data_IF_350474575757
#
_entry.id   IF_350474575757
#
_cell.length_a   1.000
_cell.length_b   1.000
_cell.length_c   1.000
_cell.angle_alpha   90.00
_cell.angle_beta   90.00
_cell.angle_gamma   90.00
#
_symmetry.space_group_name_H-M   'P 1'
#
loop_
_entity.id
_entity.type
_entity.pdbx_description
1 polymer ?
#
# COMPACT_ATOMS: atom_id res chain seq x y z
N UNK A 1 3.88 -41.17 10.83
CA UNK A 1 4.87 -40.40 10.23
C UNK A 1 4.89 -39.69 8.63
N UNK A 2 4.11 -40.61 8.00
CA UNK A 2 3.78 -40.20 6.30
C UNK A 2 2.19 -38.76 6.61
N UNK A 3 1.23 -38.90 7.80
CA UNK A 3 0.51 -38.02 7.87
C UNK A 3 1.10 -36.50 8.13
N UNK A 4 2.01 -36.26 8.86
CA UNK A 4 2.74 -35.34 9.01
C UNK A 4 3.49 -34.48 7.99
N UNK A 5 4.18 -35.36 7.04
CA UNK A 5 5.19 -35.28 5.77
C UNK A 5 3.86 -34.81 4.69
N UNK A 6 2.55 -35.48 4.64
CA UNK A 6 1.27 -35.07 4.37
C UNK A 6 0.62 -33.74 4.31
N UNK A 7 0.83 -33.50 5.67
CA UNK A 7 -0.06 -31.95 6.42
C UNK A 7 1.15 -30.51 6.44
N UNK A 8 2.32 -31.30 6.49
CA UNK A 8 3.18 -30.21 6.01
C UNK A 8 3.36 -29.61 4.11
N UNK A 9 3.51 -31.25 3.65
CA UNK A 9 3.16 -30.63 1.69
C UNK A 9 1.62 -29.69 1.41
N UNK A 10 0.67 -30.14 2.13
CA UNK A 10 -0.58 -29.91 1.84
C UNK A 10 -0.93 -28.65 2.25
N UNK A 11 -0.74 -28.13 3.36
CA UNK A 11 -0.42 -26.72 4.48
C UNK A 11 0.37 -26.06 3.50
N UNK A 12 1.78 -26.08 3.10
CA UNK A 12 2.72 -25.36 2.49
C UNK A 12 2.31 -25.51 0.90
N UNK A 13 1.45 -26.05 0.24
CA UNK A 13 0.87 -26.15 -0.87
C UNK A 13 -0.50 -24.99 -1.21
N UNK A 14 -0.77 -25.04 -0.03
CA UNK A 14 -2.18 -23.95 -0.05
C UNK A 14 -2.00 -22.65 -0.05
N UNK A 15 -0.77 -22.65 1.13
CA UNK A 15 0.09 -21.32 0.84
C UNK A 15 0.64 -21.04 -0.36
N UNK A 16 1.07 -21.77 -0.84
CA UNK A 16 1.86 -21.84 -1.88
C UNK A 16 0.96 -21.46 -3.31
N UNK A 17 0.12 -22.14 -3.30
CA UNK A 17 -1.29 -21.50 -4.48
C UNK A 17 -1.59 -19.81 -4.81
N UNK A 18 -1.22 -19.59 -3.13
CA UNK A 18 -1.44 -17.92 -3.36
C UNK A 18 -0.70 -16.63 -3.02
N UNK A 19 0.86 -17.45 -3.19
CA UNK A 19 2.09 -16.59 -3.22
C UNK A 19 2.03 -16.12 -4.75
N UNK A 20 1.62 -14.65 -5.47
CA UNK A 20 1.68 -14.28 -6.94
C UNK A 20 3.01 -14.63 -7.70
N UNK A 21 4.45 -15.23 -6.94
CA UNK A 21 5.66 -15.07 -7.14
C UNK A 21 5.54 -16.43 -8.08
N UNK A 22 4.64 -17.83 -6.81
CA UNK A 22 5.42 -18.91 -7.23
C UNK A 22 3.57 -19.24 -8.89
N UNK A 23 2.76 -18.84 -8.87
CA UNK A 23 1.65 -18.57 -9.90
C UNK A 23 3.02 -17.99 -11.38
N UNK A 24 3.67 -16.88 -11.14
CA UNK A 24 4.22 -16.22 -12.54
C UNK A 24 5.42 -17.45 -12.40
N UNK A 25 5.91 -18.15 -11.72
CA UNK A 25 7.38 -18.88 -12.42
C UNK A 25 6.15 -20.65 -13.02
N UNK A 26 4.96 -20.65 -12.20
CA UNK A 26 4.27 -21.53 -13.31
C UNK A 26 4.37 -21.59 -14.81
N UNK A 27 3.36 -20.67 -15.11
CA UNK A 27 3.14 -19.58 -16.00
C UNK A 27 3.97 -20.01 -16.98
N UNK A 28 5.18 -19.33 -16.68
CA UNK A 28 6.57 -19.59 -17.33
C UNK A 28 6.88 -20.74 -17.79
N UNK A 29 6.87 -21.56 -16.69
CA UNK A 29 7.40 -22.86 -16.87
C UNK A 29 6.73 -23.50 -18.13
N UNK A 30 5.40 -23.36 -17.81
CA UNK A 30 4.32 -24.00 -18.70
C UNK A 30 4.19 -23.50 -20.07
N UNK A 31 4.40 -22.07 -20.01
CA UNK A 31 5.04 -21.51 -21.58
C UNK A 31 5.90 -21.48 -22.19
N UNK A 32 7.22 -22.23 -21.96
CA UNK A 32 8.44 -22.34 -22.01
C UNK A 32 8.29 -24.09 -22.26
N UNK A 33 7.17 -24.69 -21.95
CA UNK A 33 7.36 -26.03 -22.45
C UNK A 33 6.80 -26.17 -23.85
N UNK A 34 5.26 -25.34 -23.42
CA UNK A 34 4.88 -25.22 -24.68
C UNK A 34 5.64 -25.12 -26.00
N UNK A 35 6.62 -23.81 -25.63
CA UNK A 35 7.31 -22.90 -26.49
C UNK A 35 8.25 -24.42 -27.39
N UNK A 36 8.87 -25.47 -26.51
CA UNK A 36 9.81 -26.40 -26.77
C UNK A 36 9.48 -27.59 -27.10
N UNK A 37 8.12 -28.08 -26.53
CA UNK A 37 7.35 -29.33 -26.95
C UNK A 37 7.00 -29.53 -28.75
N UNK A 38 6.67 -29.20 -29.55
CA UNK A 38 6.81 -29.24 -30.86
C UNK A 38 8.18 -29.36 -31.33
N UNK A 39 9.29 -28.68 -31.17
CA UNK A 39 10.31 -29.05 -31.47
C UNK A 39 11.03 -30.56 -31.16
N UNK A 40 10.53 -31.23 -30.40
CA UNK A 40 11.00 -32.65 -29.52
C UNK A 40 10.13 -33.57 -30.55
N UNK A 41 9.18 -33.07 -31.62
CA UNK A 41 8.19 -34.04 -31.65
C UNK A 41 8.12 -34.04 -33.58
N UNK A 42 9.64 -32.75 -34.15
CA UNK A 42 9.53 -32.05 -35.08
C UNK A 42 8.29 -31.76 -35.98
N UNK A 43 7.16 -31.11 -35.53
CA UNK A 43 5.55 -30.28 -35.68
C UNK A 43 6.52 -29.11 -35.66
N UNK A 44 5.96 -28.02 -36.59
CA UNK A 44 6.23 -26.71 -36.41
C UNK A 44 4.71 -26.09 -35.87
N UNK A 45 3.91 -25.36 -35.36
CA UNK A 45 2.61 -25.11 -34.67
C UNK A 45 2.78 -23.73 -34.71
N UNK A 46 1.67 -22.59 -35.30
CA UNK A 46 2.16 -21.25 -35.29
C UNK A 46 1.34 -20.98 -33.59
N UNK A 47 0.92 -21.50 -32.57
CA UNK A 47 0.39 -21.38 -31.58
C UNK A 47 2.15 -21.45 -30.61
N UNK A 48 3.12 -22.04 -31.41
CA UNK A 48 3.90 -22.17 -30.34
C UNK A 48 4.89 -21.00 -30.55
N UNK A 49 4.63 -20.40 -31.80
CA UNK A 49 5.66 -19.04 -31.56
C UNK A 49 5.04 -17.92 -30.73
N UNK A 50 4.13 -17.81 -30.44
CA UNK A 50 2.35 -17.32 -29.64
C UNK A 50 3.36 -17.17 -28.06
N UNK A 51 3.19 -18.87 -27.78
CA UNK A 51 3.66 -19.40 -26.66
C UNK A 51 4.99 -18.91 -26.34
N UNK A 52 6.14 -19.02 -26.90
CA UNK A 52 7.11 -18.57 -26.89
C UNK A 52 7.16 -16.81 -26.92
N UNK A 53 6.90 -16.11 -27.44
CA UNK A 53 6.72 -14.70 -27.13
C UNK A 53 5.86 -14.27 -25.83
N UNK A 54 4.83 -15.29 -25.23
CA UNK A 54 4.94 -15.07 -23.71
C UNK A 54 5.93 -15.47 -23.07
N UNK A 55 6.63 -16.63 -23.07
CA UNK A 55 7.39 -17.05 -22.38
C UNK A 55 8.95 -16.16 -22.18
N UNK A 56 9.51 -15.61 -23.35
CA UNK A 56 10.81 -14.28 -23.19
C UNK A 56 10.00 -13.46 -22.53
N UNK A 57 9.11 -12.61 -22.47
CA UNK A 57 7.95 -11.52 -21.86
C UNK A 57 8.34 -11.99 -20.38
N UNK A 58 7.35 -13.20 -19.86
CA UNK A 58 7.40 -13.62 -18.06
C UNK A 58 8.76 -13.73 -17.71
N UNK A 59 10.11 -14.73 -18.73
CA UNK A 59 10.66 -14.66 -18.11
C UNK A 59 12.03 -13.31 -17.76
N UNK A 60 11.51 -11.99 -18.60
CA UNK A 60 12.35 -10.78 -18.62
C UNK A 60 11.78 -10.24 -16.91
N UNK A 61 10.40 -10.11 -16.89
CA UNK A 61 9.43 -9.48 -15.96
C UNK A 61 9.97 -10.81 -14.75
N UNK A 62 10.07 -11.92 -14.47
CA UNK A 62 10.78 -12.30 -13.61
C UNK A 62 11.85 -12.20 -13.09
N UNK A 63 12.50 -12.10 -14.02
CA UNK A 63 13.89 -11.01 -13.76
C UNK A 63 14.06 -10.30 -13.14
N UNK A 64 13.55 -8.99 -13.19
CA UNK A 64 12.54 -8.14 -12.48
C UNK A 64 12.36 -8.34 -11.33
N UNK A 65 11.69 -9.15 -11.02
CA UNK A 65 11.30 -9.68 -9.34
C UNK A 65 12.09 -10.30 -9.01
N UNK A 66 12.75 -11.00 -9.55
CA UNK A 66 14.35 -11.03 -8.64
C UNK A 66 15.21 -10.53 -8.07
N UNK A 67 15.51 -9.13 -9.17
CA UNK A 67 16.13 -8.21 -8.70
C UNK A 67 15.97 -7.66 -7.56
N UNK A 68 14.80 -7.80 -6.90
CA UNK A 68 14.10 -7.14 -5.95
C UNK A 68 14.91 -7.00 -4.69
N UNK A 69 15.28 -8.40 -4.66
CA UNK A 69 16.41 -9.03 -3.56
C UNK A 69 17.37 -8.58 -3.43
N UNK A 70 18.29 -7.58 -4.15
CA UNK A 70 19.69 -7.21 -4.39
C UNK A 70 19.43 -5.60 -3.46
N UNK A 71 20.28 -5.23 -3.06
CA UNK A 71 20.69 -3.88 -1.95
C UNK A 71 20.38 -2.75 -2.95
N UNK A 72 20.87 -2.84 -4.39
CA UNK A 72 20.79 -1.44 -5.04
C UNK A 72 19.83 -1.39 -6.09
N UNK A 73 19.36 -2.44 -6.92
CA UNK A 73 18.30 -2.16 -7.72
C UNK A 73 16.75 -2.44 -6.69
N UNK A 74 16.80 -3.17 -5.69
CA UNK A 74 15.49 -4.18 -4.99
C UNK A 74 14.85 -2.66 -4.53
N UNK A 75 15.28 -1.92 -4.05
CA UNK A 75 14.31 -0.73 -3.60
C UNK A 75 13.34 -0.07 -4.35
N UNK A 76 13.86 0.36 -5.89
CA UNK A 76 12.85 0.55 -7.03
C UNK A 76 12.45 -0.27 -7.50
N UNK A 77 12.79 -1.51 -7.48
CA UNK A 77 11.92 -3.08 -8.11
C UNK A 77 10.81 -2.76 -7.13
N UNK A 78 11.05 -3.10 -5.92
CA UNK A 78 9.54 -2.82 -4.73
C UNK A 78 8.79 -1.90 -4.93
N UNK A 79 8.99 -0.84 -4.95
CA UNK A 79 8.32 0.64 -5.40
C UNK A 79 7.56 0.54 -6.34
N UNK A 80 8.40 0.36 -7.62
CA UNK A 80 7.88 0.24 -9.18
C UNK A 80 6.31 -0.48 -8.98
N UNK A 81 6.57 -2.44 -8.10
CA UNK A 81 5.35 -2.83 -8.42
C UNK A 81 4.61 -2.61 -7.83
N UNK A 82 4.62 -1.85 -6.21
CA UNK A 82 3.65 -1.35 -5.84
C UNK A 82 2.88 -0.37 -6.32
N UNK A 83 3.68 0.51 -7.11
CA UNK A 83 2.77 1.70 -7.85
C UNK A 83 2.19 1.32 -8.97
N UNK A 84 2.64 0.29 -9.55
CA UNK A 84 2.03 -0.44 -10.16
C UNK A 84 0.83 -0.89 -9.91
N UNK A 85 0.75 -1.85 -8.91
CA UNK A 85 -0.36 -2.34 -8.13
C UNK A 85 -1.75 -1.28 -8.11
N UNK A 86 -0.92 0.02 -7.67
CA UNK A 86 -2.13 0.94 -6.91
C UNK A 86 -2.74 1.59 -8.55
N UNK A 87 -1.37 1.76 -9.61
CA UNK A 87 -2.36 2.12 -11.09
C UNK A 87 -3.52 1.20 -11.35
N UNK A 88 -3.13 0.04 -11.49
CA UNK A 88 -4.21 -1.23 -11.61
C UNK A 88 -5.73 -1.38 -11.07
N UNK A 89 -5.49 -0.89 -9.73
CA UNK A 89 -6.98 -0.80 -9.08
C UNK A 89 -7.66 0.53 -9.40
N UNK A 90 -6.78 1.54 -9.25
CA UNK A 90 -7.35 2.86 -10.05
C UNK A 90 -8.08 2.71 -11.57
N UNK A 91 -7.35 2.17 -12.40
CA UNK A 91 -7.64 1.85 -13.92
C UNK A 91 -8.97 0.67 -13.72
N UNK A 92 -8.81 -0.60 -12.84
CA UNK A 92 -10.22 -1.03 -12.37
C UNK A 92 -11.41 -0.52 -12.06
N UNK A 93 -11.25 0.63 -11.54
CA UNK A 93 -12.42 1.36 -11.14
C UNK A 93 -12.60 2.00 -12.20
N UNK A 94 -11.45 2.69 -13.17
CA UNK A 94 -11.98 3.67 -14.64
C UNK A 94 -12.85 2.36 -15.65
N UNK A 95 -12.29 1.17 -15.47
CA UNK A 95 -12.77 -0.10 -16.48
C UNK A 95 -14.24 0.33 -17.10
N UNK A 96 -15.26 0.51 -15.84
CA UNK A 96 -16.80 0.94 -16.21
C UNK A 96 -16.86 2.16 -17.23
N UNK A 97 -15.91 2.95 -17.17
CA UNK A 97 -16.20 4.15 -17.98
C UNK A 97 -15.32 4.12 -19.22
N UNK A 98 -14.47 3.26 -19.26
CA UNK A 98 -13.94 2.78 -20.22
C UNK A 98 -14.17 2.18 -21.56
N UNK A 99 -15.37 1.41 -20.62
CA UNK A 99 -16.39 0.14 -21.28
C UNK A 99 -17.43 1.14 -22.16
N UNK A 100 -17.95 2.49 -21.24
CA UNK A 100 -18.90 3.09 -21.18
C UNK A 100 -18.74 4.12 -23.12
N UNK A 101 -17.66 4.24 -22.41
CA UNK A 101 -17.25 5.09 -23.99
C UNK A 101 -16.79 4.33 -24.98
N UNK A 102 -16.05 3.52 -24.69
CA UNK A 102 -15.98 2.17 -25.75
C UNK A 102 -17.26 1.15 -26.77
N UNK A 103 -18.27 1.27 -26.29
CA UNK A 103 -19.34 1.26 -26.15
C UNK A 103 -20.20 2.00 -27.17
N UNK A 104 -20.39 3.37 -27.06
CA UNK A 104 -20.58 4.17 -27.20
C UNK A 104 -19.66 4.53 -28.61
N UNK A 105 -18.51 4.54 -28.63
CA UNK A 105 -17.54 4.98 -29.82
C UNK A 105 -17.90 3.74 -30.69
N UNK A 106 -18.35 2.79 -30.54
CA UNK A 106 -18.36 1.40 -31.12
C UNK A 106 -19.81 1.50 -32.23
N UNK A 107 -20.62 2.23 -31.62
CA UNK A 107 -22.09 2.48 -32.44
C UNK A 107 -21.73 3.60 -32.76
N UNK A 108 -21.19 4.85 -32.38
CA UNK A 108 -21.25 6.10 -33.71
C UNK A 108 -20.31 5.97 -34.44
N UNK A 109 -19.59 5.30 -34.54
CA UNK A 109 -18.15 5.27 -35.74
C UNK A 109 -18.04 3.85 -36.13
N UNK A 110 -18.81 2.51 -36.19
CA UNK A 110 -19.18 1.07 -36.61
C UNK A 110 -18.74 1.08 -37.91
N UNK A 111 -19.16 2.28 -39.25
CA UNK A 111 -19.09 2.27 -40.29
C UNK A 111 -17.87 2.77 -40.76
N UNK A 112 -16.67 3.39 -39.82
CA UNK A 112 -15.76 3.74 -39.65
C UNK A 112 -14.43 2.54 -41.23
N UNK A 113 -13.71 3.26 -42.16
CA UNK A 113 -13.17 2.68 -43.51
C UNK A 113 -11.77 1.59 -42.62
N UNK A 114 -11.44 2.51 -41.40
CA UNK A 114 -10.00 2.21 -40.75
C UNK A 114 -10.50 0.52 -39.50
N UNK A 115 -11.75 0.12 -39.60
CA UNK A 115 -12.49 -1.26 -39.38
C UNK A 115 -11.80 -1.08 -37.79
N UNK A 116 -11.37 -0.28 -36.99
CA UNK A 116 -10.77 0.00 -36.09
C UNK A 116 -11.81 0.20 -34.67
N UNK A 117 -13.11 0.09 -35.61
CA UNK A 117 -14.43 0.13 -34.84
C UNK A 117 -15.34 -1.30 -35.08
N UNK A 118 -14.88 -1.82 -35.84
CA UNK A 118 -15.46 -2.97 -36.35
C UNK A 118 -15.89 -4.11 -35.40
N UNK A 119 -15.41 -4.34 -33.89
CA UNK A 119 -15.90 -5.15 -33.03
C UNK A 119 -15.88 -4.27 -32.43
N UNK A 120 -16.45 -4.79 -30.77
CA UNK A 120 -16.63 -4.17 -29.65
C UNK A 120 -15.43 -4.79 -28.72
N UNK A 121 -14.65 -5.12 -29.10
CA UNK A 121 -13.24 -5.52 -28.44
C UNK A 121 -11.96 -4.24 -28.64
N UNK A 122 -12.45 -4.59 -30.28
CA UNK A 122 -11.06 -3.43 -31.04
C UNK A 122 -11.74 -2.31 -30.67
N UNK A 123 -12.92 -1.57 -30.37
CA UNK A 123 -13.76 -0.46 -29.83
C UNK A 123 -12.83 -0.26 -28.49
N UNK A 124 -13.26 -1.10 -27.58
CA UNK A 124 -12.87 -1.05 -26.25
C UNK A 124 -11.07 -0.68 -26.23
N UNK A 125 -10.09 -1.57 -27.27
CA UNK A 125 -8.67 -1.27 -27.33
C UNK A 125 -8.19 -0.07 -27.59
N UNK A 126 -9.04 0.68 -28.94
CA UNK A 126 -8.84 1.97 -29.29
C UNK A 126 -9.17 3.10 -28.05
N UNK A 127 -10.26 3.10 -27.49
CA UNK A 127 -10.95 3.68 -26.38
C UNK A 127 -9.50 3.61 -25.44
N UNK A 128 -9.05 2.58 -24.93
CA UNK A 128 -8.11 2.60 -24.31
C UNK A 128 -6.64 3.44 -24.69
N UNK A 129 -6.37 3.12 -25.96
CA UNK A 129 -5.16 3.75 -26.43
C UNK A 129 -5.58 5.58 -26.83
N UNK A 130 -6.51 6.06 -26.38
CA UNK A 130 -7.05 7.17 -26.40
C UNK A 130 -6.64 7.44 -25.35
N UNK A 131 -7.12 6.65 -24.43
CA UNK A 131 -6.74 7.46 -22.46
C UNK A 131 -5.08 8.53 -22.87
N UNK A 132 -4.35 7.64 -23.33
CA UNK A 132 -3.30 8.15 -23.12
C UNK A 132 -2.86 9.13 -24.35
N UNK A 133 -3.07 8.72 -25.69
CA UNK A 133 -2.85 9.63 -26.43
C UNK A 133 -3.83 10.02 -27.59
N UNK A 134 -4.60 11.49 -27.49
CA UNK A 134 -5.83 11.43 -28.07
C UNK A 134 -5.39 11.79 -30.12
N UNK A 135 -5.14 10.92 -30.87
CA UNK A 135 -5.10 11.60 -32.61
C UNK A 135 -6.35 12.49 -32.60
N UNK A 136 -6.50 13.13 -32.80
CA UNK A 136 -7.38 14.25 -33.47
C UNK A 136 -7.95 14.11 -34.65
N UNK A 137 -6.56 14.57 -35.04
CA UNK A 137 -6.28 14.88 -36.46
C UNK A 137 -6.42 13.67 -37.52
N UNK A 138 -5.69 12.43 -37.26
CA UNK A 138 -6.01 11.31 -38.06
C UNK A 138 -7.44 10.70 -38.07
N UNK A 139 -7.99 10.95 -36.97
CA UNK A 139 -8.84 9.61 -36.44
C UNK A 139 -10.36 10.50 -36.66
N UNK A 140 -10.86 12.12 -36.34
CA UNK A 140 -11.62 12.57 -36.30
C UNK A 140 -11.85 13.65 -37.25
N UNK A 141 -10.54 14.09 -37.29
CA UNK A 141 -10.61 15.44 -38.78
C UNK A 141 -10.90 15.25 -40.14
N UNK A 142 -10.33 14.21 -40.37
CA UNK A 142 -10.14 13.95 -41.75
C UNK A 142 -11.72 13.32 -42.02
N UNK A 143 -11.84 12.11 -40.81
CA UNK A 143 -13.32 12.18 -41.39
C UNK A 143 -14.59 13.00 -41.35
N UNK A 144 -14.43 14.06 -40.55
CA UNK A 144 -15.22 14.72 -40.31
C UNK A 144 -14.73 15.71 -41.70
N UNK A 145 -13.83 16.16 -42.39
CA UNK A 145 -13.94 16.98 -43.54
C UNK A 145 -13.56 15.98 -44.54
N UNK A 146 -13.21 15.13 -44.91
CA UNK A 146 -13.67 14.32 -46.33
C UNK A 146 -15.14 14.14 -46.80
N UNK A 147 -16.02 14.75 -46.45
CA UNK A 147 -17.45 15.33 -46.58
C UNK A 147 -18.25 14.02 -47.63
N UNK A 148 -18.09 12.58 -47.31
CA UNK A 148 -18.66 11.93 -47.71
C UNK A 148 -19.24 10.88 -46.60
N UNK A 149 -20.60 11.22 -46.74
CA UNK A 149 -21.73 11.30 -46.02
C UNK A 149 -22.20 9.55 -44.84
N UNK A 150 -20.93 8.65 -45.55
CA UNK A 150 -21.37 7.40 -45.50
C UNK A 150 -19.77 7.11 -44.28
N UNK A 151 -19.19 7.85 -44.18
CA UNK A 151 -17.55 7.86 -42.95
C UNK A 151 -18.30 8.04 -41.39
N UNK A 152 -18.75 8.97 -41.41
CA UNK A 152 -19.36 9.23 -40.14
C UNK A 152 -20.85 9.52 -40.47
N UNK A 153 -21.75 9.10 -39.69
CA UNK A 153 -23.17 9.23 -40.01
C UNK A 153 -23.47 10.45 -38.83
N UNK A 154 -22.86 10.30 -37.46
CA UNK A 154 -23.56 11.03 -36.30
C UNK A 154 -22.18 12.21 -35.93
N UNK A 155 -21.48 12.95 -37.04
CA UNK A 155 -20.42 13.63 -36.82
C UNK A 155 -20.76 14.63 -35.72
N UNK A 156 -21.60 15.20 -35.79
CA UNK A 156 -22.05 16.38 -34.49
C UNK A 156 -21.93 15.85 -32.55
N UNK A 157 -22.53 14.45 -33.16
CA UNK A 157 -23.15 13.70 -31.58
C UNK A 157 -21.71 12.94 -31.25
N UNK A 158 -20.68 12.48 -32.31
CA UNK A 158 -19.30 12.13 -32.21
C UNK A 158 -18.24 12.94 -31.84
N UNK A 159 -18.41 14.15 -32.08
CA UNK A 159 -17.57 15.45 -31.67
C UNK A 159 -18.35 15.99 -29.90
N UNK A 160 -19.24 16.12 -30.38
CA UNK A 160 -19.42 15.64 -28.22
C UNK A 160 -19.22 15.04 -27.32
N UNK A 161 -19.67 13.72 -27.96
CA UNK A 161 -18.78 12.78 -27.37
C UNK A 161 -17.30 12.49 -26.89
N UNK A 162 -16.35 13.29 -28.03
CA UNK A 162 -15.06 13.52 -28.12
C UNK A 162 -14.96 14.20 -26.98
N UNK A 163 -15.40 15.40 -26.73
CA UNK A 163 -14.94 16.33 -25.43
C UNK A 163 -15.30 15.90 -24.62
N UNK A 164 -16.41 15.41 -24.32
CA UNK A 164 -16.92 14.79 -22.93
C UNK A 164 -15.85 13.62 -22.77
N UNK A 165 -15.54 12.53 -23.34
CA UNK A 165 -14.47 12.18 -23.44
C UNK A 165 -12.70 12.63 -22.85
N UNK A 166 -12.25 13.40 -24.06
CA UNK A 166 -11.16 14.21 -23.60
C UNK A 166 -11.16 14.77 -22.14
N UNK A 167 -12.48 15.64 -21.81
CA UNK A 167 -12.11 16.05 -20.73
C UNK A 167 -12.05 15.05 -19.25
N UNK A 168 -13.30 14.09 -19.60
CA UNK A 168 -13.48 13.08 -18.45
C UNK A 168 -12.24 12.10 -17.75
N UNK A 169 -11.64 11.53 -19.64
CA UNK A 169 -10.42 10.55 -19.33
C UNK A 169 -9.14 10.91 -19.13
N UNK A 170 -8.31 11.68 -20.44
CA UNK A 170 -6.98 11.92 -20.26
C UNK A 170 -7.03 12.98 -19.05
N UNK A 171 -8.01 13.66 -19.22
CA UNK A 171 -6.99 14.92 -17.84
C UNK A 171 -7.79 14.43 -16.63
N UNK A 172 -8.99 14.32 -16.27
CA UNK A 172 -8.97 13.48 -14.68
C UNK A 172 -8.41 11.92 -14.56
N UNK A 173 -7.98 11.41 -15.42
CA UNK A 173 -7.60 10.43 -14.94
C UNK A 173 -5.86 10.58 -14.77
N UNK A 174 -5.59 11.27 -15.84
CA UNK A 174 -3.94 11.65 -15.17
C UNK A 174 -3.87 12.25 -14.58
N UNK A 175 -4.93 12.98 -13.83
CA UNK A 175 -4.58 14.15 -12.82
C UNK A 175 -4.54 13.46 -11.95
N UNK A 176 -5.43 12.25 -11.25
CA UNK A 176 -5.61 11.40 -10.43
C UNK A 176 -4.24 10.62 -10.14
N UNK A 177 -4.52 9.54 -11.78
CA UNK A 177 -2.66 8.72 -11.25
C UNK A 177 -1.82 9.39 -10.85
N UNK A 178 -1.47 10.81 -11.06
CA UNK A 178 -0.72 11.25 -10.51
C UNK A 178 -1.08 11.88 -9.24
N UNK A 179 -1.85 12.29 -8.89
CA UNK A 179 -2.09 12.90 -7.26
C UNK A 179 -2.37 11.68 -6.17
N UNK A 180 -2.71 10.29 -6.56
CA UNK A 180 -2.73 9.17 -5.96
C UNK A 180 -0.71 8.77 -6.08
N UNK A 181 0.00 8.49 -7.08
CA UNK A 181 1.44 8.29 -7.08
C UNK A 181 2.19 9.69 -5.93
N UNK A 182 1.82 10.49 -6.24
CA UNK A 182 2.65 11.60 -4.90
C UNK A 182 1.77 11.46 -3.70
N UNK A 183 0.92 11.68 -3.89
CA UNK A 183 0.15 11.33 -2.65
C UNK A 183 0.85 10.08 -1.82
N UNK A 184 1.20 9.51 -2.06
CA UNK A 184 1.47 7.77 -1.86
C UNK A 184 2.86 7.66 -1.79
N UNK A 185 3.40 8.18 -2.01
CA UNK A 185 5.07 7.82 -2.37
C UNK A 185 5.90 8.05 -1.49
N UNK A 186 5.59 8.54 -0.49
CA UNK A 186 6.63 8.98 1.48
C UNK A 186 5.92 7.55 2.01
N UNK A 187 4.26 7.00 2.26
CA UNK A 187 4.14 5.80 2.73
C UNK A 187 4.62 4.85 1.87
N UNK A 188 4.44 4.11 0.70
CA UNK A 188 4.75 2.99 -0.50
C UNK A 188 6.60 3.41 0.13
N UNK A 189 7.05 4.06 0.06
CA UNK A 189 9.08 4.55 -0.28
C UNK A 189 9.45 3.45 1.45
N UNK A 190 8.42 3.91 2.65
CA UNK A 190 8.79 3.32 4.33
C UNK A 190 8.27 2.18 3.88
N UNK A 191 7.44 1.49 3.32
CA UNK A 191 6.82 0.34 2.86
C UNK A 191 7.76 -0.60 2.43
N UNK A 192 8.21 -0.34 1.23
CA UNK A 192 9.31 -0.74 0.36
C UNK A 192 10.34 -0.93 1.67
N UNK A 193 10.73 -0.15 1.60
CA UNK A 193 12.37 -0.09 2.55
C UNK A 193 11.96 -1.39 3.87
N UNK A 194 10.85 -1.48 4.38
CA UNK A 194 10.39 -2.40 5.60
C UNK A 194 10.62 -3.79 4.87
N UNK A 195 9.18 -3.86 3.77
CA UNK A 195 9.67 -5.31 3.60
C UNK A 195 10.87 -5.63 2.06
N UNK A 196 11.69 -5.16 1.89
CA UNK A 196 12.96 -5.17 1.55
C UNK A 196 13.78 -5.66 2.77
N UNK A 197 13.68 -5.35 3.87
CA UNK A 197 14.37 -5.67 5.03
C UNK A 197 14.05 -6.94 5.39
N UNK A 198 12.62 -7.08 5.44
CA UNK A 198 12.24 -8.35 5.42
C UNK A 198 12.62 -9.42 5.03
N UNK A 199 12.55 -8.96 3.15
CA UNK A 199 12.85 -10.11 2.28
C UNK A 199 14.37 -10.63 2.45
N UNK A 200 15.18 -9.77 2.97
CA UNK A 200 16.98 -10.12 3.23
C UNK A 200 16.67 -10.60 4.41
N UNK A 201 16.04 -10.35 5.58
CA UNK A 201 15.86 -11.24 6.79
C UNK A 201 15.59 -12.49 6.54
N UNK A 202 14.62 -12.89 5.04
CA UNK A 202 13.82 -14.16 5.21
C UNK A 202 14.67 -14.72 4.01
N UNK A 203 15.76 -14.34 3.26
CA UNK A 203 16.40 -14.53 2.32
C UNK A 203 17.60 -15.07 3.25
N UNK A 204 18.27 -14.39 3.73
CA UNK A 204 19.22 -15.29 4.83
C UNK A 204 19.08 -16.10 5.73
N UNK A 205 17.54 -16.14 6.75
CA UNK A 205 17.20 -17.15 7.17
C UNK A 205 17.10 -18.64 6.46
N UNK A 206 16.50 -18.44 5.10
CA UNK A 206 15.98 -19.59 4.00
C UNK A 206 17.42 -20.42 3.83
N UNK A 207 18.79 -19.22 3.29
CA UNK A 207 19.41 -19.50 3.27
C UNK A 207 20.82 -20.50 4.47
N UNK A 208 20.24 -19.71 5.45
CA UNK A 208 21.03 -20.41 6.77
C UNK A 208 20.66 -21.86 7.19
N UNK A 209 19.31 -22.29 6.79
CA UNK A 209 18.38 -22.94 7.18
C UNK A 209 18.54 -24.40 6.01
N UNK A 210 18.70 -24.32 5.17
CA UNK A 210 19.04 -24.86 4.27
C UNK A 210 20.55 -25.03 3.90
N UNK A 211 22.03 -24.01 4.86
CA UNK A 211 23.09 -24.39 4.13
C UNK A 211 23.55 -26.08 5.83
N UNK A 212 24.45 -26.61 4.69
CA UNK A 212 24.74 -28.04 5.68
C UNK A 212 26.03 -27.36 6.61
N UNK A 213 25.97 -28.14 8.09
CA UNK A 213 26.06 -27.93 9.18
C UNK A 213 28.13 -27.30 9.13
N UNK A 214 28.55 -28.10 8.21
CA UNK A 214 30.27 -27.76 8.24
C UNK A 214 30.07 -26.45 7.20
N UNK A 215 29.70 -25.87 6.25
CA UNK A 215 29.66 -24.72 6.11
C UNK A 215 28.80 -24.07 6.59
N UNK A 216 28.22 -23.83 7.83
CA UNK A 216 28.11 -22.95 8.49
C UNK A 216 28.60 -22.69 9.65
N UNK A 217 29.23 -23.92 10.42
CA UNK A 217 30.34 -23.70 11.14
C UNK A 217 31.82 -23.21 10.95
N UNK A 218 31.72 -23.49 9.21
CA UNK A 218 33.36 -22.77 8.60
C UNK A 218 32.79 -20.99 8.74
N UNK A 219 31.86 -20.44 8.50
CA UNK A 219 31.80 -19.01 7.84
C UNK A 219 31.16 -18.25 9.15
N UNK A 220 30.38 -18.90 10.15
CA UNK A 220 29.70 -18.01 11.33
C UNK A 220 31.12 -17.68 11.93
N UNK A 221 31.36 -16.34 11.81
CA UNK A 221 31.79 -15.32 12.87
C UNK A 221 31.12 -14.71 13.79
N UNK A 222 31.35 -15.03 14.72
CA UNK A 222 30.48 -14.38 16.48
C UNK A 222 31.00 -12.71 16.39
N UNK A 223 31.88 -12.40 15.78
CA UNK A 223 32.30 -10.99 16.14
C UNK A 223 33.08 -10.52 15.07
N UNK A 224 32.75 -9.05 14.47
CA UNK A 224 33.20 -8.64 13.40
C UNK A 224 33.93 -7.30 13.63
N UNK A 225 35.38 -7.20 13.79
CA UNK A 225 35.66 -6.06 13.96
C UNK A 225 36.14 -5.14 12.35
N UNK A 226 35.15 -3.68 13.07
CA UNK A 226 35.08 -2.81 11.88
C UNK A 226 36.05 -1.60 12.02
N UNK A 227 37.32 -1.29 11.16
CA UNK A 227 38.25 -0.45 11.15
C UNK A 227 37.77 0.33 9.96
N UNK A 228 37.00 1.84 10.33
CA UNK A 228 36.79 2.78 9.66
C UNK A 228 37.68 3.84 8.80
N UNK A 229 38.54 3.50 9.16
CA UNK A 229 39.97 4.30 8.76
C UNK A 229 40.90 3.64 7.51
N UNK A 230 40.38 2.24 7.44
CA UNK A 230 41.77 1.55 6.58
C UNK A 230 40.75 1.35 5.39
N UNK A 231 41.76 2.30 4.62
CA UNK A 231 41.23 2.01 2.45
C UNK A 231 41.46 0.67 2.24
N UNK A 232 40.42 0.11 1.86
CA UNK A 232 40.18 -1.04 0.96
C UNK A 232 40.59 -1.25 -0.01
N UNK A 233 41.54 -2.59 -1.18
CA UNK A 233 41.67 -2.80 -1.82
C UNK A 233 40.68 -2.10 -3.05
N UNK A 234 41.43 -1.48 -4.47
CA UNK A 234 40.22 -1.45 -5.66
C UNK A 234 38.98 -2.37 -5.73
N UNK A 235 39.45 -3.77 -5.87
CA UNK A 235 38.18 -4.78 -5.44
C UNK A 235 36.79 -4.24 -4.55
N UNK A 236 37.46 -4.26 -3.13
CA UNK A 236 36.97 -4.07 -2.17
C UNK A 236 36.03 -2.11 -2.71
N UNK A 237 36.74 -1.88 -2.78
CA UNK A 237 36.15 0.23 -3.91
C UNK A 237 35.15 0.15 -4.20
N UNK A 238 35.25 -1.53 -5.50
CA UNK A 238 34.13 -1.44 -6.49
C UNK A 238 32.98 -2.08 -5.49
N UNK A 239 33.14 -2.77 -4.43
CA UNK A 239 31.80 -3.86 -4.07
C UNK A 239 31.43 -2.70 -3.28
N UNK A 240 32.19 -1.67 -2.19
CA UNK A 240 32.21 -0.89 -1.61
C UNK A 240 31.12 0.15 -2.27
N UNK A 241 31.19 0.39 -3.59
CA UNK A 241 30.44 1.19 -4.08
C UNK A 241 28.84 1.09 -4.48
N UNK A 242 28.73 -0.50 -4.66
CA UNK A 242 27.82 -0.92 -4.89
C UNK A 242 26.92 -1.39 -3.19
N UNK A 243 28.13 -1.31 -2.27
CA UNK A 243 27.58 -1.60 -0.92
C UNK A 243 26.91 -0.09 -0.29
N UNK A 244 27.62 1.03 -0.65
CA UNK A 244 27.25 2.24 -0.11
C UNK A 244 26.01 3.06 -0.43
N UNK A 245 25.26 2.41 -1.18
CA UNK A 245 24.12 2.95 -1.15
C UNK A 245 23.53 2.61 -0.46
N UNK A 246 23.75 1.75 0.69
CA UNK A 246 22.97 1.97 1.63
C UNK A 246 23.31 3.03 2.74
N UNK A 247 24.45 3.62 3.23
CA UNK A 247 24.80 4.43 3.93
C UNK A 247 23.92 5.91 3.97
N UNK A 248 24.01 6.54 2.41
CA UNK A 248 23.51 7.56 2.13
C UNK A 248 21.61 7.76 2.58
N UNK A 249 21.10 6.20 2.76
CA UNK A 249 19.38 6.28 3.23
C UNK A 249 19.88 6.87 4.70
N UNK A 250 20.93 7.71 5.38
CA UNK A 250 21.03 7.89 6.74
C UNK A 250 20.13 9.47 7.02
N UNK A 251 20.09 9.93 5.51
CA UNK A 251 19.35 11.29 5.65
C UNK A 251 17.63 11.23 5.91
N UNK A 252 17.27 10.15 5.77
CA UNK A 252 15.97 9.85 5.91
C UNK A 252 15.52 9.20 6.95
N UNK A 253 16.81 8.33 7.70
CA UNK A 253 16.30 7.80 8.90
C UNK A 253 16.64 8.88 10.12
N UNK A 254 16.77 10.26 10.12
CA UNK A 254 16.35 11.12 11.02
C UNK A 254 14.90 11.31 11.11
N UNK A 255 14.10 11.62 9.78
CA UNK A 255 12.30 11.72 10.21
C UNK A 255 11.69 10.56 10.68
N UNK A 256 12.23 9.14 10.48
CA UNK A 256 11.45 8.34 11.06
C UNK A 256 12.00 8.09 12.66
N UNK A 257 13.31 8.02 12.66
CA UNK A 257 14.00 8.36 14.53
C UNK A 257 12.93 9.82 14.90
N UNK A 258 12.85 10.62 14.31
CA UNK A 258 12.29 11.95 15.30
C UNK A 258 10.44 11.68 15.32
N UNK A 259 9.94 10.96 14.09
CA UNK A 259 8.50 10.74 14.35
C UNK A 259 8.65 9.41 15.54
N UNK A 260 9.49 8.80 15.94
CA UNK A 260 9.24 7.33 17.02
C UNK A 260 9.94 8.21 18.16
N UNK A 261 10.89 8.76 18.39
CA UNK A 261 11.10 9.13 19.62
C UNK A 261 9.98 10.84 19.76
N UNK A 262 9.07 11.07 18.81
CA UNK A 262 8.26 12.11 19.18
C UNK A 262 6.49 10.63 20.15
N UNK A 263 6.81 9.96 18.99
CA UNK A 263 5.73 8.88 19.38
C UNK A 263 6.07 8.58 21.03
N UNK A 264 7.12 7.96 21.32
CA UNK A 264 7.78 7.81 22.28
C UNK A 264 7.33 8.86 23.45
N UNK A 265 7.55 9.99 23.53
CA UNK A 265 7.95 11.08 23.98
C UNK A 265 5.98 11.74 24.44
N UNK A 266 5.24 11.48 23.62
CA UNK A 266 3.78 11.70 23.61
C UNK A 266 3.42 10.28 24.41
N UNK A 267 3.46 9.46 24.71
CA UNK A 267 3.18 7.69 25.17
C UNK A 267 3.57 8.11 26.68
N UNK A 268 4.67 8.68 26.92
CA UNK A 268 5.24 8.90 28.60
C UNK A 268 4.44 10.07 28.91
N UNK A 269 4.11 11.05 28.32
CA UNK A 269 3.70 12.57 28.72
C UNK A 269 1.96 12.18 28.76
N UNK A 270 1.58 10.97 27.98
CA UNK A 270 0.18 10.18 28.28
C UNK A 270 0.41 9.72 29.94
N UNK A 271 1.25 8.93 29.83
CA UNK A 271 1.20 8.20 31.32
C UNK A 271 1.23 9.39 32.30
N UNK A 272 2.38 10.03 32.22
CA UNK A 272 2.30 11.08 33.08
C UNK A 272 0.94 11.53 33.56
N UNK A 273 0.20 12.12 32.52
CA UNK A 273 -0.96 12.77 32.73
C UNK A 273 -2.00 11.94 33.49
N UNK A 274 -2.15 10.61 32.95
CA UNK A 274 -2.86 9.51 34.11
C UNK A 274 -2.76 9.72 35.11
N UNK A 275 -1.35 9.59 35.94
CA UNK A 275 -0.87 9.50 37.05
C UNK A 275 -1.12 10.81 38.09
N UNK A 276 -1.13 11.81 37.04
CA UNK A 276 -1.25 13.53 37.50
C UNK A 276 -3.18 13.56 38.11
N UNK A 277 -3.76 12.85 37.15
CA UNK A 277 -5.16 12.95 37.27
C UNK A 277 -5.94 11.93 38.23
N UNK A 278 -5.11 10.79 38.55
CA UNK A 278 -5.30 9.82 39.69
C UNK A 278 -5.21 10.45 40.79
N UNK A 279 -3.93 11.39 40.54
CA UNK A 279 -3.14 12.40 42.21
C UNK A 279 -4.41 13.68 42.30
N UNK A 280 -5.15 14.19 40.99
CA UNK A 280 -6.19 15.23 41.19
C UNK A 280 -7.55 14.35 42.28
N UNK A 281 -8.00 13.55 41.54
CA UNK A 281 -8.50 12.89 42.33
C UNK A 281 -8.37 12.41 43.59
N UNK A 282 -7.44 12.13 44.11
CA UNK A 282 -7.47 11.49 45.42
C UNK A 282 -7.31 12.86 46.48
N UNK A 283 -6.74 14.01 45.96
CA UNK A 283 -6.60 15.49 46.29
C UNK A 283 -8.02 15.77 46.58
N UNK A 284 -8.70 15.59 45.92
CA UNK A 284 -10.06 16.11 45.78
C UNK A 284 -10.81 15.44 46.69
N UNK A 285 -10.46 14.10 46.66
CA UNK A 285 -11.53 13.34 47.63
C UNK A 285 -10.75 13.63 48.94
N UNK A 286 -9.40 13.87 49.15
CA UNK A 286 -9.23 14.30 50.99
C UNK A 286 -9.51 15.65 50.86
N UNK A 287 -9.80 16.60 49.92
CA UNK A 287 -10.32 17.88 50.28
C UNK A 287 -11.62 17.93 50.98
N UNK A 288 -12.58 16.82 50.37
CA UNK A 288 -14.06 16.46 50.48
C UNK A 288 -14.15 15.72 51.94
N UNK A 289 -12.98 15.29 52.62
CA UNK A 289 -12.61 14.43 53.70
C UNK A 289 -12.70 15.23 54.45
N UNK A 290 -11.88 16.44 54.22
CA UNK A 290 -11.37 17.79 55.53
C UNK A 290 -12.42 18.32 55.87
N UNK A 291 -13.20 19.01 54.02
CA UNK A 291 -14.67 19.59 54.46
C UNK A 291 -15.84 19.23 55.52
N UNK A 292 -15.28 17.57 55.02
CA UNK A 292 -16.87 16.77 56.09
C UNK A 292 -16.12 17.12 57.36
N UNK A 293 -14.67 16.57 57.75
CA UNK A 293 -14.88 16.54 59.12
C UNK A 293 -14.37 18.10 59.84
N UNK A 294 -13.96 19.00 59.47
CA UNK A 294 -13.94 20.32 59.61
C UNK A 294 -15.33 21.24 60.07
N UNK A 295 -15.89 20.37 61.65
CA UNK A 295 -16.88 21.32 61.78
C UNK A 295 -16.87 22.85 61.90
N UNK A 296 -17.27 23.13 60.72
CA UNK A 296 -17.77 24.40 60.59
C UNK A 296 -18.43 24.83 61.50
N UNK A 297 -17.92 24.95 62.44
CA UNK A 297 -18.48 26.15 63.49
C UNK A 297 -18.53 27.28 62.90
N UNK A 298 -20.04 27.67 62.18
CA UNK A 298 -20.40 28.91 61.55
C UNK A 298 -20.51 29.99 63.43
N UNK A 299 -19.66 30.43 63.47
CA UNK A 299 -19.21 31.61 64.52
C UNK A 299 -20.23 32.84 63.93
N UNK A 300 -21.90 32.09 63.74
CA UNK A 300 -23.19 32.93 63.65
C UNK A 300 -24.13 32.88 64.33
N UNK A 301 -24.35 31.64 65.16
CA UNK A 301 -25.36 31.13 66.21
C UNK A 301 -25.57 31.96 67.36
N UNK A 302 -24.67 32.69 67.75
CA UNK A 302 -24.78 33.97 68.76
C UNK A 302 -25.51 35.43 68.23
N UNK A 303 -26.58 35.80 68.57
CA UNK A 303 -27.34 36.92 68.56
C UNK A 303 -28.41 36.58 67.00
N UNK A 304 -29.90 36.23 67.50
CA UNK A 304 -30.99 37.66 68.01
C UNK A 304 -31.60 37.18 67.09
N UNK A 305 -32.91 37.73 67.86
CA UNK A 305 -34.23 36.94 67.40
C UNK A 305 -34.88 37.69 66.09
N UNK A 306 -36.13 37.12 65.49
CA UNK A 306 -37.23 37.17 64.94
C UNK A 306 -37.22 38.11 63.69
N UNK A 307 -38.00 37.29 63.10
CA UNK A 307 -39.11 38.13 61.62
C UNK A 307 -39.34 37.38 61.03
N UNK A 308 -40.40 36.91 60.45
CA UNK A 308 -41.13 35.95 59.26
C UNK A 308 -40.99 36.61 58.44
N UNK A 309 -41.28 35.99 56.59
CA UNK A 309 -42.00 36.16 55.98
C UNK A 309 -40.88 36.70 54.69
N UNK A 310 -41.27 35.08 53.72
CA UNK A 310 -41.49 34.82 52.41
C UNK A 310 -40.95 35.58 51.40
N UNK A 311 -41.18 34.87 50.06
CA UNK A 311 -40.92 35.46 48.59
C UNK A 311 -39.85 35.38 47.62
N UNK A 312 -38.74 35.23 46.93
CA UNK A 312 -39.70 34.76 45.53
C UNK A 312 -38.10 34.08 44.44
N UNK A 313 -38.21 33.43 43.58
CA UNK A 313 -37.65 33.23 42.78
C UNK A 313 -36.24 34.10 42.13
N UNK A 314 -35.36 33.26 41.50
CA UNK A 314 -34.88 33.06 39.81
C UNK A 314 -33.95 32.09 39.58
N UNK A 315 -34.37 31.49 39.26
CA UNK A 315 -33.60 30.38 38.26
C UNK A 315 -33.12 31.49 37.36
N UNK A 316 -31.41 31.48 36.86
CA UNK A 316 -30.90 31.60 35.44
C UNK A 316 -30.07 30.98 34.73
N UNK A 317 -30.23 30.07 33.81
CA UNK A 317 -29.00 29.44 32.88
C UNK A 317 -27.92 30.08 32.40
N UNK A 318 -26.87 29.66 32.33
CA UNK A 318 -25.84 29.53 31.33
C UNK A 318 -25.66 28.26 30.91
N UNK A 319 -26.00 28.08 29.39
CA UNK A 319 -25.61 26.28 29.13
C UNK A 319 -24.81 27.19 28.06
N UNK A 320 -23.85 26.70 27.98
CA UNK A 320 -22.76 26.48 26.34
C UNK A 320 -22.32 25.33 25.87
N UNK A 321 -22.68 24.50 25.17
CA UNK A 321 -22.64 23.20 24.96
C UNK A 321 -20.81 22.96 24.67
N UNK A 322 -20.91 21.59 24.92
CA UNK A 322 -19.38 20.89 24.34
C UNK A 322 -19.92 19.72 23.68
N UNK A 323 -19.78 19.22 22.67
CA UNK A 323 -19.50 18.06 21.55
C UNK A 323 -18.64 17.11 21.85
N UNK A 324 -19.54 15.87 21.92
CA UNK A 324 -18.49 14.65 21.83
C UNK A 324 -17.89 14.46 20.28
N UNK A 325 -16.74 14.16 20.38
CA UNK A 325 -15.79 13.11 19.46
C UNK A 325 -15.80 11.50 19.53
N UNK A 326 -16.47 10.57 18.66
CA UNK A 326 -16.36 9.63 18.23
C UNK A 326 -15.03 8.88 18.25
N UNK A 327 -14.62 8.26 19.83
CA UNK A 327 -13.18 7.63 19.98
C UNK A 327 -13.10 5.73 20.47
N UNK A 328 -14.54 5.66 20.69
CA UNK A 328 -14.81 4.82 21.12
C UNK A 328 -14.79 2.51 20.42
N UNK A 329 -14.72 3.57 18.81
CA UNK A 329 -14.62 1.97 18.42
C UNK A 329 -12.76 1.48 18.02
N UNK A 330 -12.27 3.00 17.75
CA UNK A 330 -10.70 2.97 17.35
C UNK A 330 -9.76 1.98 18.97
N UNK A 331 -10.05 2.01 20.13
CA UNK A 331 -9.34 1.63 21.29
C UNK A 331 -9.85 0.23 21.69
N UNK A 332 -11.31 -0.10 20.98
CA UNK A 332 -11.80 -1.13 21.36
C UNK A 332 -10.60 -2.53 20.47
N UNK A 333 -10.58 -2.18 18.80
CA UNK A 333 -10.07 -2.75 18.33
C UNK A 333 -8.35 -3.18 18.94
N UNK A 334 -7.58 -1.66 19.31
CA UNK A 334 -6.44 -1.85 19.88
C UNK A 334 -6.20 -2.96 20.98
N UNK A 335 -7.19 -2.84 22.10
CA UNK A 335 -7.23 -4.22 23.21
C UNK A 335 -7.19 -5.45 22.76
N UNK A 336 -7.90 -5.44 21.95
CA UNK A 336 -8.08 -7.22 21.03
C UNK A 336 -7.00 -8.06 20.72
N UNK A 337 -6.10 -6.64 19.91
CA UNK A 337 -4.93 -7.23 19.10
C UNK A 337 -3.81 -7.17 20.05
N UNK A 338 -3.89 -6.82 20.98
CA UNK A 338 -3.00 -6.55 22.23
C UNK A 338 -3.38 -7.99 23.21
N UNK A 339 -4.41 -8.39 23.61
CA UNK A 339 -5.04 -9.68 24.35
C UNK A 339 -4.53 -10.79 23.56
N UNK A 340 -4.45 -10.87 22.05
CA UNK A 340 -4.29 -12.15 21.29
C UNK A 340 -2.49 -12.55 21.29
N UNK A 341 -1.92 -11.42 21.63
CA UNK A 341 -0.72 -11.47 21.75
C UNK A 341 0.08 -12.03 22.73
N UNK A 342 -0.64 -11.60 23.64
CA UNK A 342 -0.42 -11.99 24.82
C UNK A 342 -0.69 -13.56 25.18
N UNK A 343 -1.69 -14.06 24.71
CA UNK A 343 -1.82 -15.64 24.51
C UNK A 343 -1.17 -16.20 24.01
N UNK A 344 -0.41 -15.40 22.97
CA UNK A 344 0.66 -16.13 21.73
C UNK A 344 1.76 -16.33 22.72
N UNK A 345 2.46 -15.70 23.71
CA UNK A 345 3.41 -15.62 24.97
C UNK A 345 2.95 -16.80 25.96
N UNK A 346 3.21 -18.38 25.63
CA UNK A 346 2.91 -19.03 26.62
C UNK A 346 4.09 -19.00 28.04
N UNK A 347 3.40 -19.56 29.17
CA UNK A 347 4.17 -19.67 30.13
C UNK A 347 6.08 -19.93 29.86
N UNK A 348 7.17 -18.57 30.52
CA UNK A 348 8.32 -19.16 30.49
C UNK A 348 9.08 -20.22 31.70
N UNK A 349 8.98 -21.09 31.50
CA UNK A 349 9.58 -21.66 32.28
C UNK A 349 11.01 -21.69 32.03
#
# INVERSE_FOLDING_TARGET
MCDCIINIFLLQKVRYFRDTNNALEWVLYITSLMFVVPFLFNVSLHWQWEAGAIAVFLSWFDCLVFLQRFDFFGIYVVMFLEILQTLLQVLSVFSILIIAFGLSFYILMFKEESKAYSTPALSLLRTFMMMLEVDYMGSFNELYVDGKTESLHFGNLTLVFLVVFVLLMPILLMNLLIGLAVGDIESVQRDARLKRLAMQVELHMNMERKMPDFLRKRVHLTKYDFFPNRCTTLLNSMFSMFTKTEMDSEMQQSSDSQTSVICQEMCKQKVRMREMNTMIEKNHHLLRKIMEKMEIHTEEDAWDEGGDLNSEDSDNEFRSASQQPHTGSTMRDLFLKKSAVDLWKGPKK
#
